data_IF_508967499703
#
_entry.id   IF_508967499703
#
_cell.length_a   1.000
_cell.length_b   1.000
_cell.length_c   1.000
_cell.angle_alpha   90.00
_cell.angle_beta   90.00
_cell.angle_gamma   90.00
#
_symmetry.space_group_name_H-M   'P 1'
#
loop_
_entity.id
_entity.type
_entity.pdbx_description
1 polymer ?
#
# COMPACT_ATOMS: atom_id res chain seq x y z
N UNK A 1 -13.50 19.01 -18.84
CA UNK A 1 -14.58 19.50 -17.81
C UNK A 1 -14.99 19.11 -16.28
N UNK A 2 -16.24 18.10 -17.31
CA UNK A 2 -17.44 17.83 -16.23
C UNK A 2 -16.82 16.35 -15.52
N UNK A 3 -15.54 15.97 -15.95
CA UNK A 3 -14.87 15.08 -15.55
C UNK A 3 -13.94 15.30 -14.37
N UNK A 4 -13.89 16.65 -14.79
CA UNK A 4 -12.94 17.13 -13.25
C UNK A 4 -13.59 17.11 -12.20
N UNK A 5 -14.56 17.82 -12.63
CA UNK A 5 -15.75 18.46 -11.46
C UNK A 5 -16.17 16.92 -11.15
N UNK A 6 -16.79 15.99 -11.49
CA UNK A 6 -17.65 14.65 -11.17
C UNK A 6 -16.43 13.90 -10.32
N UNK A 7 -15.12 14.08 -10.88
CA UNK A 7 -13.46 13.25 -10.00
C UNK A 7 -13.71 14.12 -8.56
N UNK A 8 -13.85 15.57 -8.43
CA UNK A 8 -14.00 16.36 -6.95
C UNK A 8 -14.98 15.36 -6.18
N UNK A 9 -16.56 15.46 -6.76
CA UNK A 9 -17.40 14.71 -6.25
C UNK A 9 -17.02 13.68 -5.64
N UNK A 10 -16.29 12.41 -6.60
CA UNK A 10 -15.65 11.43 -6.56
C UNK A 10 -15.07 10.70 -5.26
N UNK A 11 -14.10 12.27 -4.84
CA UNK A 11 -13.00 12.04 -4.37
C UNK A 11 -13.80 12.42 -2.31
N UNK A 12 -14.88 13.03 -2.97
CA UNK A 12 -15.75 13.49 -1.23
C UNK A 12 -15.46 11.85 -0.92
N UNK A 13 -16.61 11.28 -1.41
CA UNK A 13 -16.93 9.55 -1.48
C UNK A 13 -15.96 9.12 -0.40
N UNK A 14 -14.38 9.01 -1.61
CA UNK A 14 -13.22 8.53 -0.77
C UNK A 14 -12.66 9.18 -0.11
N UNK A 15 -12.61 10.35 0.24
CA UNK A 15 -12.50 10.84 1.75
C UNK A 15 -13.29 10.44 2.95
N UNK A 16 -14.52 10.24 3.27
CA UNK A 16 -15.20 9.47 4.04
C UNK A 16 -15.41 8.54 3.91
N UNK A 17 -14.80 7.43 3.21
CA UNK A 17 -14.68 6.30 3.19
C UNK A 17 -15.61 5.64 2.93
N UNK A 18 -16.40 5.94 1.87
CA UNK A 18 -17.65 5.49 1.01
C UNK A 18 -17.10 4.79 -0.09
N UNK A 19 -15.96 3.75 -0.05
CA UNK A 19 -15.29 3.61 -1.35
C UNK A 19 -16.29 2.43 -2.05
N UNK A 20 -17.32 2.17 -1.73
CA UNK A 20 -18.21 1.48 -3.00
C UNK A 20 -18.84 2.24 -3.60
N UNK A 21 -19.18 3.21 -3.36
CA UNK A 21 -19.79 4.56 -3.96
C UNK A 21 -18.93 5.31 -4.82
N UNK A 22 -17.82 5.48 -3.84
CA UNK A 22 -16.57 5.97 -4.73
C UNK A 22 -16.32 5.32 -6.43
N UNK A 23 -16.00 4.14 -5.82
CA UNK A 23 -15.45 2.96 -6.72
C UNK A 23 -16.32 3.12 -8.00
N UNK A 24 -18.06 3.29 -7.55
CA UNK A 24 -18.93 3.02 -8.93
C UNK A 24 -18.42 4.37 -10.02
N UNK A 25 -18.80 5.34 -9.29
CA UNK A 25 -18.14 6.77 -9.36
C UNK A 25 -16.77 6.80 -10.54
N UNK A 26 -15.49 6.09 -9.64
CA UNK A 26 -14.37 5.91 -11.06
C UNK A 26 -14.74 5.24 -11.94
N UNK A 27 -15.05 3.97 -11.95
CA UNK A 27 -15.96 3.34 -12.71
C UNK A 27 -16.06 4.22 -14.17
N UNK A 28 -16.84 5.33 -13.76
CA UNK A 28 -17.82 6.13 -14.78
C UNK A 28 -16.70 6.59 -15.65
N UNK A 29 -15.69 7.46 -14.73
CA UNK A 29 -14.62 8.14 -15.33
C UNK A 29 -13.50 7.67 -16.18
N UNK A 30 -13.55 6.68 -15.46
CA UNK A 30 -12.24 6.16 -15.79
C UNK A 30 -11.92 6.14 -17.31
N UNK A 31 -12.13 6.14 -18.25
CA UNK A 31 -12.15 6.47 -19.82
C UNK A 31 -11.36 8.06 -19.92
N UNK A 32 -12.13 8.96 -19.14
CA UNK A 32 -11.67 9.96 -19.48
C UNK A 32 -10.64 10.75 -18.31
N UNK A 33 -10.50 10.07 -17.91
CA UNK A 33 -8.94 10.38 -16.29
C UNK A 33 -8.19 9.16 -16.29
N UNK A 34 -7.76 8.13 -17.14
CA UNK A 34 -6.65 6.97 -17.37
C UNK A 34 -5.46 7.68 -17.30
N UNK A 35 -5.47 9.01 -17.60
CA UNK A 35 -4.01 9.47 -17.79
C UNK A 35 -3.90 9.96 -16.85
N UNK A 36 -4.21 10.01 -15.32
CA UNK A 36 -4.06 11.04 -14.19
C UNK A 36 -3.80 10.00 -13.37
N UNK A 37 -2.27 10.31 -12.47
CA UNK A 37 -1.83 9.19 -11.75
C UNK A 37 -3.27 9.71 -10.32
N UNK A 38 -3.08 10.59 -10.07
CA UNK A 38 -3.74 10.45 -8.85
C UNK A 38 -5.47 9.88 -8.78
N UNK A 39 -5.99 10.09 -9.88
CA UNK A 39 -7.18 9.20 -10.09
C UNK A 39 -6.96 7.81 -10.07
N UNK A 40 -6.12 7.72 -10.60
CA UNK A 40 -5.94 5.95 -10.88
C UNK A 40 -5.57 5.80 -9.32
N UNK A 41 -4.57 6.41 -9.17
CA UNK A 41 -4.35 5.97 -7.25
C UNK A 41 -5.26 5.57 -6.26
N UNK A 42 -6.71 6.80 -6.46
CA UNK A 42 -7.46 6.54 -5.35
C UNK A 42 -8.16 5.80 -5.80
N UNK A 43 -8.55 5.30 -7.53
CA UNK A 43 -9.29 4.28 -7.84
C UNK A 43 -9.23 2.97 -7.06
N UNK A 44 -7.57 3.06 -7.45
CA UNK A 44 -6.84 2.19 -6.93
C UNK A 44 -6.90 1.27 -5.41
N UNK A 45 -6.56 2.49 -4.20
CA UNK A 45 -7.05 2.25 -3.12
C UNK A 45 -8.24 1.90 -2.32
N UNK A 46 -9.50 2.57 -3.48
CA UNK A 46 -11.10 2.27 -3.63
C UNK A 46 -11.34 0.70 -3.72
N UNK A 47 -10.38 -0.09 -4.57
CA UNK A 47 -10.65 -1.48 -4.84
C UNK A 47 -9.76 -2.41 -3.33
N UNK A 48 -8.54 -1.60 -3.02
CA UNK A 48 -7.70 -2.41 -2.34
C UNK A 48 -9.06 -2.28 -0.62
N UNK A 49 -8.98 -1.25 -0.49
CA UNK A 49 -10.11 -1.38 0.77
C UNK A 49 -11.47 -1.52 0.16
N UNK A 50 -11.79 -2.40 -0.58
CA UNK A 50 -13.05 -3.43 -1.04
C UNK A 50 -12.48 -5.13 -1.16
N UNK A 51 -11.17 -4.95 -0.77
CA UNK A 51 -10.60 -6.10 -1.03
C UNK A 51 -10.44 -6.83 -2.17
N UNK A 52 -10.58 -6.20 -3.30
CA UNK A 52 -10.92 -6.38 -4.76
C UNK A 52 -9.31 -6.29 -5.13
N UNK A 53 -8.17 -7.04 -4.91
CA UNK A 53 -6.75 -6.66 -4.94
C UNK A 53 -6.62 -6.96 -6.73
N UNK A 54 -7.08 -8.17 -6.94
CA UNK A 54 -6.73 -8.24 -8.45
C UNK A 54 -6.49 -6.68 -9.14
N UNK A 55 -8.22 -6.72 -9.00
CA UNK A 55 -8.55 -5.50 -10.00
C UNK A 55 -7.67 -4.29 -9.68
N UNK A 56 -7.52 -4.19 -7.73
CA UNK A 56 -6.29 -2.84 -7.12
C UNK A 56 -5.36 -2.87 -7.97
N UNK A 57 -4.49 -4.22 -8.03
CA UNK A 57 -3.41 -4.23 -8.56
C UNK A 57 -3.16 -3.73 -10.00
N UNK A 58 -4.23 -3.90 -10.43
CA UNK A 58 -4.48 -3.83 -12.62
C UNK A 58 -4.24 -2.46 -12.63
N UNK A 59 -5.54 -1.65 -11.68
CA UNK A 59 -5.13 -0.28 -11.64
C UNK A 59 -4.09 0.75 -11.46
N UNK A 60 -3.40 0.03 -9.86
CA UNK A 60 -2.10 0.69 -9.44
C UNK A 60 -1.29 0.61 -10.63
N UNK A 61 -0.73 -0.53 -11.13
CA UNK A 61 0.02 -0.49 -12.19
C UNK A 61 0.20 0.59 -13.66
N UNK A 62 -1.34 1.07 -13.63
CA UNK A 62 -1.45 1.92 -14.70
C UNK A 62 -0.97 3.28 -13.61
N UNK A 63 -1.14 3.33 -12.74
CA UNK A 63 -0.69 4.58 -11.95
C UNK A 63 0.29 4.69 -11.92
N UNK A 64 1.20 3.69 -12.02
CA UNK A 64 3.09 3.87 -11.45
C UNK A 64 3.32 4.63 -13.09
N UNK A 65 2.54 4.54 -14.11
CA UNK A 65 3.18 5.37 -15.82
C UNK A 65 3.28 6.59 -15.52
N UNK A 66 2.22 6.80 -14.27
CA UNK A 66 2.00 9.19 -14.45
C UNK A 66 2.47 9.16 -12.90
N UNK A 67 3.01 8.12 -11.86
CA UNK A 67 3.42 8.76 -10.03
C UNK A 67 4.50 7.82 -10.52
N UNK A 68 5.53 8.70 -9.49
CA UNK A 68 6.39 7.89 -8.65
C UNK A 68 6.54 8.00 -7.72
N UNK A 69 4.68 8.02 -6.72
CA UNK A 69 4.65 7.70 -5.47
C UNK A 69 4.62 6.37 -4.61
N UNK A 70 5.42 6.49 -3.96
CA UNK A 70 5.97 4.91 -3.42
C UNK A 70 4.49 3.91 -2.76
N UNK A 71 3.41 4.81 -2.58
CA UNK A 71 2.45 4.25 -1.79
C UNK A 71 2.03 2.98 -2.73
N UNK A 72 1.78 3.68 -4.03
CA UNK A 72 1.85 2.94 -4.74
C UNK A 72 2.29 1.53 -4.64
N UNK A 73 3.46 1.33 -4.52
CA UNK A 73 4.09 0.04 -4.26
C UNK A 73 3.75 -0.62 -2.99
N UNK A 74 3.70 0.18 -2.27
CA UNK A 74 3.03 -0.73 -0.79
C UNK A 74 1.91 -1.18 -1.12
N UNK A 75 1.12 -0.79 -1.65
CA UNK A 75 -0.37 -1.04 -1.55
C UNK A 75 -0.36 -2.53 -2.36
N UNK A 76 -0.37 -2.56 -4.06
CA UNK A 76 0.72 -3.49 -4.81
C UNK A 76 1.11 -4.84 -3.69
N UNK A 77 2.29 -4.49 -3.16
CA UNK A 77 2.64 -5.26 -2.28
C UNK A 77 1.31 -5.92 -1.27
N UNK A 78 0.85 -4.93 -0.89
CA UNK A 78 0.06 -5.22 0.10
C UNK A 78 -0.78 -6.78 -0.52
N UNK A 79 -1.68 -6.05 -1.78
CA UNK A 79 -2.32 -6.96 -2.75
C UNK A 79 -1.77 -8.32 -3.17
N UNK A 80 -0.82 -8.41 -3.22
CA UNK A 80 0.22 -9.81 -3.17
C UNK A 80 0.03 -10.83 -2.10
N UNK A 81 0.24 -9.78 -0.79
CA UNK A 81 0.34 -10.48 0.12
C UNK A 81 -1.50 -11.03 0.63
N UNK A 82 -2.22 -10.61 0.25
CA UNK A 82 -3.57 -11.03 0.82
C UNK A 82 -4.10 -12.39 -0.59
N UNK A 83 -3.35 -11.84 -1.45
CA UNK A 83 -3.75 -13.41 -2.77
C UNK A 83 -2.94 -14.31 -2.33
N UNK A 84 -2.16 -14.01 -1.60
CA UNK A 84 -1.17 -15.69 -1.46
C UNK A 84 0.48 -15.41 -2.36
N UNK A 85 0.54 -14.33 -3.09
CA UNK A 85 1.61 -14.22 -3.90
C UNK A 85 3.09 -13.22 -3.29
N UNK A 86 3.11 -13.98 -2.78
CA UNK A 86 4.42 -13.83 -1.51
C UNK A 86 5.82 -13.04 -2.09
N UNK A 87 6.05 -13.85 -2.94
CA UNK A 87 7.59 -13.20 -4.54
C UNK A 87 6.86 -11.66 -4.71
N UNK A 88 5.85 -11.88 -5.52
CA UNK A 88 5.80 -10.57 -5.53
C UNK A 88 5.55 -9.60 -4.66
N UNK A 89 4.78 -9.59 -3.32
CA UNK A 89 4.60 -8.92 -2.58
C UNK A 89 5.59 -8.58 -2.09
N UNK A 90 6.88 -8.99 -1.88
CA UNK A 90 7.99 -8.95 -1.67
C UNK A 90 8.91 -7.82 -2.61
N UNK A 91 8.94 -8.45 -3.87
CA UNK A 91 9.58 -7.59 -5.05
C UNK A 91 8.77 -6.26 -4.81
N UNK A 92 7.50 -5.75 -4.95
CA UNK A 92 7.36 -4.75 -4.51
C UNK A 92 7.25 -3.89 -3.96
N UNK A 93 7.19 -4.29 -2.28
CA UNK A 93 7.51 -3.76 -1.17
C UNK A 93 9.10 -3.55 -0.89
N UNK A 94 9.81 -4.00 -1.89
CA UNK A 94 11.46 -3.84 -1.63
C UNK A 94 11.89 -2.82 -2.21
N UNK A 95 11.30 -2.40 -4.10
CA UNK A 95 11.40 -1.52 -4.75
C UNK A 95 10.71 -0.31 -3.94
N UNK A 96 9.60 -0.41 -3.11
CA UNK A 96 9.03 0.84 -2.45
C UNK A 96 10.35 1.63 -1.72
N UNK A 97 11.59 0.25 -0.85
CA UNK A 97 12.25 1.02 -0.13
C UNK A 97 13.10 1.57 -0.74
N UNK A 98 13.50 1.18 -2.06
CA UNK A 98 14.53 1.98 -2.41
C UNK A 98 13.75 3.76 -3.14
N UNK A 99 12.88 3.48 -3.14
CA UNK A 99 12.36 4.87 -3.61
C UNK A 99 12.61 6.12 -2.52
N UNK A 100 12.42 5.57 -1.26
CA UNK A 100 12.14 6.35 -0.70
C UNK A 100 12.76 5.56 0.79
N UNK A 101 13.88 6.09 1.01
CA UNK A 101 14.76 4.85 2.02
C UNK A 101 14.80 5.37 3.37
N UNK A 102 14.46 6.66 3.68
CA UNK A 102 14.24 7.34 5.23
C UNK A 102 12.73 6.95 5.24
N UNK A 103 11.54 6.22 4.49
CA UNK A 103 10.66 5.74 5.39
C UNK A 103 10.53 4.45 6.05
N UNK A 104 10.15 4.58 7.14
CA UNK A 104 10.29 3.27 8.00
C UNK A 104 8.70 2.27 7.31
N UNK A 105 7.72 3.02 6.86
CA UNK A 105 6.13 2.09 6.63
C UNK A 105 6.59 1.13 5.57
N UNK A 106 7.72 0.89 4.60
CA UNK A 106 7.64 -0.20 3.76
C UNK A 106 8.53 -1.50 4.39
N UNK A 107 9.63 -1.16 5.42
CA UNK A 107 10.33 -1.96 6.28
C UNK A 107 9.40 -2.94 7.27
N UNK A 108 8.33 -1.86 7.46
CA UNK A 108 7.12 -2.41 8.62
C UNK A 108 6.49 -3.65 7.65
N UNK A 109 5.91 -3.06 6.49
CA UNK A 109 4.88 -3.99 5.46
C UNK A 109 5.92 -5.29 5.38
N UNK A 110 7.06 -5.12 4.93
CA UNK A 110 8.22 -6.22 4.65
C UNK A 110 8.10 -7.07 5.76
N UNK A 111 8.28 -6.63 7.43
CA UNK A 111 8.19 -7.11 8.75
C UNK A 111 7.03 -8.11 8.64
N UNK A 112 5.73 -7.63 8.28
CA UNK A 112 4.47 -8.37 8.28
C UNK A 112 4.44 -9.40 7.31
N UNK A 113 5.13 -8.99 5.80
CA UNK A 113 5.16 -10.51 5.02
C UNK A 113 6.03 -11.46 5.22
N UNK A 114 7.21 -11.19 5.82
CA UNK A 114 8.08 -12.38 6.77
C UNK A 114 7.55 -13.05 7.77
N UNK A 115 6.20 -12.51 8.91
CA UNK A 115 5.72 -13.06 9.86
C UNK A 115 4.43 -13.89 9.00
N UNK A 116 3.89 -13.81 7.91
CA UNK A 116 2.90 -14.51 7.25
C UNK A 116 3.21 -15.73 7.74
N UNK A 117 2.10 -16.33 8.37
CA UNK A 117 2.13 -17.91 8.51
C UNK A 117 2.72 -18.35 7.64
N UNK A 118 2.02 -18.60 6.05
CA UNK A 118 2.10 -19.47 5.15
C UNK A 118 3.67 -19.26 3.78
N UNK A 119 4.34 -17.88 5.07
CA UNK A 119 5.55 -17.08 4.49
C UNK A 119 7.01 -16.82 5.23
N UNK A 120 6.68 -17.85 6.29
CA UNK A 120 7.90 -17.29 7.37
C UNK A 120 9.31 -17.37 7.17
N UNK A 121 9.81 -16.27 7.37
CA UNK A 121 11.26 -16.04 7.10
C UNK A 121 11.98 -15.86 7.97
N UNK A 122 12.33 -15.96 9.21
CA UNK A 122 12.54 -15.99 10.76
C UNK A 122 14.26 -14.79 10.66
N UNK A 123 14.69 -15.19 9.40
CA UNK A 123 15.66 -14.41 8.96
C UNK A 123 15.86 -13.00 8.66
N UNK A 124 15.12 -13.04 7.83
CA UNK A 124 14.41 -11.86 7.23
C UNK A 124 13.72 -11.09 8.10
N UNK A 125 13.11 -11.24 8.97
CA UNK A 125 11.67 -10.63 9.47
C UNK A 125 12.87 -10.15 10.93
N UNK A 126 14.00 -10.34 10.96
CA UNK A 126 15.14 -10.32 12.08
C UNK A 126 15.07 -8.92 11.66
N UNK A 127 15.71 -8.68 10.63
CA UNK A 127 16.57 -7.92 9.68
C UNK A 127 15.25 -6.57 9.73
N UNK A 128 14.16 -6.95 9.48
CA UNK A 128 13.27 -5.81 9.28
C UNK A 128 13.00 -5.48 10.53
N UNK A 129 12.67 -6.15 11.49
CA UNK A 129 12.30 -5.46 12.93
C UNK A 129 13.68 -4.78 13.26
N UNK A 130 14.54 -5.06 12.96
CA UNK A 130 16.03 -4.33 13.59
C UNK A 130 15.58 -3.10 12.71
N UNK A 131 15.40 -2.83 11.48
CA UNK A 131 15.28 -1.28 10.82
C UNK A 131 14.05 -0.94 11.45
N UNK A 132 12.76 -1.16 11.42
CA UNK A 132 11.76 -0.40 12.10
C UNK A 132 12.28 0.08 13.35
N UNK A 133 12.70 -0.49 14.33
CA UNK A 133 13.28 -0.47 15.39
C UNK A 133 14.18 0.64 15.87
N UNK A 134 15.08 1.43 14.84
CA UNK A 134 16.17 1.69 14.33
C UNK A 134 16.43 2.72 14.04
N UNK A 135 15.38 2.88 12.80
CA UNK A 135 15.18 4.03 11.59
C UNK A 135 14.95 4.99 12.24
N UNK A 136 15.66 6.31 11.93
CA UNK A 136 15.29 8.10 12.55
C UNK A 136 14.38 7.97 11.44
N UNK A 137 12.75 8.58 12.62
CA UNK A 137 11.68 8.72 11.28
C UNK A 137 11.94 10.24 11.21
N UNK A 138 11.31 10.49 9.53
CA UNK A 138 11.30 12.16 9.16
C UNK A 138 10.47 12.62 10.71
N UNK A 139 9.32 12.12 11.14
CA UNK A 139 8.36 12.33 11.72
C UNK A 139 8.08 11.87 12.98
N UNK A 140 7.87 12.22 14.24
CA UNK A 140 7.93 11.40 15.51
C UNK A 140 6.48 11.40 15.57
N UNK A 141 5.72 9.97 15.41
CA UNK A 141 4.10 10.05 15.47
C UNK A 141 3.81 8.70 16.24
N UNK A 142 2.37 8.77 16.52
CA UNK A 142 1.77 7.47 16.85
C UNK A 142 1.95 6.53 16.26
N UNK A 143 1.87 6.45 14.91
CA UNK A 143 1.72 5.82 13.65
C UNK A 143 3.58 4.78 13.84
N UNK A 144 4.43 5.79 13.92
CA UNK A 144 5.58 5.00 14.58
C UNK A 144 5.56 4.22 15.43
N UNK A 145 5.29 4.64 16.55
CA UNK A 145 5.36 3.78 17.92
C UNK A 145 4.35 2.86 18.34
N UNK A 146 3.10 2.62 17.33
CA UNK A 146 2.57 1.69 16.53
C UNK A 146 2.89 0.42 15.91
N UNK A 147 3.68 0.54 14.95
CA UNK A 147 4.33 -0.20 14.24
C UNK A 147 5.78 -0.71 14.67
N UNK A 148 6.51 0.04 15.74
CA UNK A 148 7.59 -0.78 16.23
C UNK A 148 6.76 -1.71 17.84
N UNK A 149 5.73 -1.28 18.27
CA UNK A 149 5.15 -2.14 19.22
C UNK A 149 4.70 -3.35 17.81
N UNK A 150 4.57 -3.60 17.10
CA UNK A 150 3.69 -4.39 16.40
C UNK A 150 4.67 -5.18 15.98
N UNK A 151 5.68 -4.73 15.34
CA UNK A 151 6.98 -5.74 14.62
C UNK A 151 7.33 -6.58 15.84
N UNK A 152 7.58 -5.90 17.17
CA UNK A 152 8.04 -6.81 18.39
C UNK A 152 7.33 -8.00 18.70
N UNK A 153 5.78 -7.70 18.62
CA UNK A 153 5.18 -9.08 18.72
C UNK A 153 5.40 -9.76 18.14
N UNK A 154 5.44 -9.63 16.55
CA UNK A 154 5.90 -10.26 15.42
C UNK A 154 6.94 -11.53 15.35
N UNK A 155 8.02 -10.45 16.13
CA UNK A 155 9.51 -11.30 16.39
C UNK A 155 9.33 -12.17 17.74
N UNK A 156 8.34 -12.13 18.49
CA UNK A 156 8.00 -12.44 19.36
C UNK A 156 7.28 -14.11 19.53
N UNK A 157 6.23 -13.78 18.32
CA UNK A 157 5.43 -15.09 17.81
C UNK A 157 6.33 -16.07 17.24
N UNK A 158 7.16 -15.97 16.45
CA UNK A 158 7.93 -16.82 15.90
C UNK A 158 9.24 -17.29 16.64
N UNK A 159 9.10 -17.10 17.68
CA UNK A 159 11.15 -17.74 18.51
C UNK A 159 9.97 -18.69 19.51
#
# INVERSE_FOLDING_TARGET
>A
YDACKNWYRSKMLYNIGAYQSAKEEYETLYPELKNRGAFLFEYGYCLHKLKQYDSSTKVLKEAMEYSNDPMILNIIGKNYQAVGKYEKAEESLIRSTHRLPGRIYPYYLLAKLYAEPENQQPEKLKRMVEVVLTKEPKVQSTAVKEMRAEVKKLLKQIN
#
